data_IF_155922628740
#
_entry.id   IF_155922628740
#
_cell.length_a   1.000
_cell.length_b   1.000
_cell.length_c   1.000
_cell.angle_alpha   90.00
_cell.angle_beta   90.00
_cell.angle_gamma   90.00
#
_symmetry.space_group_name_H-M   'P 1'
#
loop_
_entity.id
_entity.type
_entity.pdbx_description
1 polymer ?
#
# COMPACT_ATOMS: atom_id res chain seq x y z
N UNK A 1 -19.01 20.74 14.92
CA UNK A 1 -19.30 20.16 13.92
C UNK A 1 -17.44 20.39 12.99
N UNK A 2 -16.92 19.70 13.77
CA UNK A 2 -15.54 19.15 13.40
C UNK A 2 -15.64 19.02 11.99
N UNK A 3 -15.81 19.55 10.74
CA UNK A 3 -15.58 18.85 9.72
C UNK A 3 -13.96 18.39 9.52
N UNK A 4 -13.86 17.21 9.40
CA UNK A 4 -12.29 15.85 9.19
C UNK A 4 -12.11 16.41 7.94
N UNK A 5 -11.31 17.73 7.56
CA UNK A 5 -10.48 17.70 6.14
C UNK A 5 -9.84 16.56 5.71
N UNK A 6 -10.30 15.63 4.85
CA UNK A 6 -9.79 14.12 4.49
C UNK A 6 -8.64 14.85 3.54
N UNK A 7 -7.76 15.12 4.07
CA UNK A 7 -6.20 15.75 4.01
C UNK A 7 -6.07 14.36 2.65
N UNK A 8 -5.86 14.76 1.52
CA UNK A 8 -5.14 13.91 0.29
C UNK A 8 -3.96 13.51 0.12
N UNK A 9 -4.23 11.89 0.66
CA UNK A 9 -2.66 11.44 0.49
C UNK A 9 -2.33 11.08 -1.01
N UNK A 10 -1.09 11.72 -1.67
CA UNK A 10 -0.20 11.47 -2.43
C UNK A 10 0.51 10.55 -2.54
N UNK A 11 0.55 9.15 -3.28
CA UNK A 11 1.93 8.21 -2.86
C UNK A 11 2.50 8.40 -4.14
N UNK A 12 3.85 8.91 -4.20
CA UNK A 12 5.10 8.97 -5.23
C UNK A 12 5.39 7.72 -5.28
N UNK A 13 6.34 7.44 -6.39
CA UNK A 13 6.86 6.31 -7.21
C UNK A 13 7.69 5.43 -6.42
N UNK A 14 8.29 6.93 -5.49
CA UNK A 14 9.58 6.32 -4.93
C UNK A 14 8.94 6.29 -3.41
N UNK A 15 7.71 5.95 -3.32
CA UNK A 15 7.37 5.22 -1.75
C UNK A 15 6.95 6.45 -0.54
N UNK A 16 7.04 8.03 -1.05
CA UNK A 16 6.95 9.02 -0.54
C UNK A 16 5.13 9.23 -0.27
N UNK A 17 4.86 9.69 0.78
CA UNK A 17 3.68 10.02 1.05
C UNK A 17 3.27 11.20 1.52
N UNK A 18 2.65 12.27 0.37
CA UNK A 18 1.67 13.42 0.92
C UNK A 18 0.95 13.52 1.58
N UNK A 19 0.85 13.69 2.95
CA UNK A 19 -0.61 13.95 3.83
C UNK A 19 -0.88 15.59 3.88
N UNK A 20 -1.89 16.16 3.59
CA UNK A 20 -1.95 17.37 3.43
C UNK A 20 -0.76 18.67 4.80
N UNK A 21 -0.11 19.10 4.27
CA UNK A 21 0.96 19.74 4.97
C UNK A 21 1.94 19.60 5.33
N UNK A 22 2.41 17.96 5.91
CA UNK A 22 3.61 16.77 6.28
C UNK A 22 4.10 15.52 5.07
N UNK A 23 4.48 15.82 4.75
CA UNK A 23 5.81 15.18 3.61
C UNK A 23 6.15 13.74 4.88
N UNK A 24 5.37 12.97 4.89
CA UNK A 24 6.16 11.43 5.20
C UNK A 24 6.90 10.87 4.67
N UNK A 25 8.18 10.26 4.70
CA UNK A 25 8.70 9.77 3.94
C UNK A 25 9.28 8.72 5.21
N UNK A 26 9.44 7.46 4.74
CA UNK A 26 9.69 6.25 4.91
C UNK A 26 10.73 6.10 4.86
N UNK A 27 12.10 5.82 6.03
CA UNK A 27 12.92 6.10 5.42
C UNK A 27 14.01 4.42 5.98
N UNK A 28 13.56 3.32 5.30
CA UNK A 28 13.97 2.05 5.68
C UNK A 28 15.39 1.79 5.52
N UNK A 29 16.12 2.91 5.38
CA UNK A 29 17.79 2.27 5.46
C UNK A 29 18.25 3.22 6.88
N UNK A 30 17.80 3.43 7.06
CA UNK A 30 17.51 4.52 8.71
C UNK A 30 16.93 3.99 9.80
N UNK A 31 15.39 3.94 9.64
CA UNK A 31 14.69 3.24 11.03
C UNK A 31 13.97 2.41 10.33
N UNK A 32 14.57 0.76 11.32
CA UNK A 32 13.68 -0.42 11.60
C UNK A 32 12.36 -0.57 11.55
N UNK A 33 11.20 0.22 11.72
CA UNK A 33 10.35 0.48 11.72
C UNK A 33 9.54 0.79 10.49
N UNK A 34 10.59 1.72 9.42
CA UNK A 34 9.99 1.99 8.46
C UNK A 34 10.44 0.81 7.75
N UNK A 35 11.09 0.35 7.51
CA UNK A 35 11.94 -0.61 6.61
C UNK A 35 11.09 -1.70 6.82
N UNK A 36 10.41 -1.96 8.48
CA UNK A 36 8.85 -3.20 8.41
C UNK A 36 7.80 -2.67 8.14
N UNK A 37 7.44 -1.47 7.87
CA UNK A 37 6.16 -1.04 7.16
C UNK A 37 6.29 -1.12 5.96
N UNK A 38 7.37 -1.01 5.39
CA UNK A 38 7.42 -0.90 3.48
C UNK A 38 7.21 -2.46 3.23
N UNK A 39 7.90 -3.38 3.88
CA UNK A 39 8.17 -4.90 4.04
C UNK A 39 7.16 -5.02 3.89
N UNK A 40 6.30 -5.27 5.05
CA UNK A 40 4.81 -5.98 4.98
C UNK A 40 3.69 -4.93 4.05
N UNK A 41 4.14 -3.81 3.54
CA UNK A 41 3.22 -3.02 2.41
C UNK A 41 3.92 -3.50 1.17
N UNK A 42 4.75 -4.52 0.94
CA UNK A 42 5.33 -4.74 -0.22
C UNK A 42 4.70 -6.38 -0.43
N UNK A 43 4.82 -6.85 0.42
CA UNK A 43 4.33 -8.59 0.92
C UNK A 43 2.62 -8.27 0.85
N UNK A 44 2.11 -7.35 1.18
CA UNK A 44 0.37 -7.33 0.76
C UNK A 44 0.09 -6.83 -0.34
N UNK A 45 1.14 -6.05 -1.11
CA UNK A 45 0.95 -5.45 -2.61
C UNK A 45 0.76 -7.36 -3.21
N UNK A 46 1.97 -8.04 -3.12
CA UNK A 46 2.24 -9.11 -4.24
C UNK A 46 0.99 -10.43 -3.58
N UNK A 47 0.39 -10.60 -2.18
CA UNK A 47 -0.45 -11.37 -1.96
C UNK A 47 -1.80 -10.61 -2.69
N UNK A 48 -1.97 -9.36 -2.78
CA UNK A 48 -3.37 -9.01 -3.35
C UNK A 48 -3.38 -8.85 -5.01
N UNK A 49 -2.04 -9.11 -5.56
CA UNK A 49 -1.43 -9.28 -7.03
C UNK A 49 -1.53 -10.78 -7.76
N UNK A 50 -2.00 -12.03 -6.20
CA UNK A 50 -1.95 -12.98 -6.59
C UNK A 50 -0.70 -14.41 -6.29
N UNK A 51 0.32 -13.61 -5.33
CA UNK A 51 1.39 -14.57 -5.00
C UNK A 51 1.09 -14.95 -3.97
N UNK A 52 1.08 -16.48 -3.75
CA UNK A 52 0.83 -17.50 -2.58
C UNK A 52 2.14 -16.91 -1.49
N UNK A 53 1.17 -16.89 -0.36
CA UNK A 53 1.95 -16.66 1.26
C UNK A 53 3.07 -17.43 1.19
N UNK A 54 2.79 -18.24 0.99
CA UNK A 54 3.80 -19.58 0.88
C UNK A 54 5.52 -19.03 0.37
N UNK A 55 5.29 -18.63 -0.61
CA UNK A 55 6.59 -17.89 -1.46
C UNK A 55 7.05 -16.65 -1.05
N UNK A 56 6.14 -15.50 0.01
CA UNK A 56 6.56 -14.48 0.22
C UNK A 56 7.84 -14.58 0.76
N UNK A 57 8.03 -15.45 2.28
CA UNK A 57 8.61 -15.67 2.68
C UNK A 57 10.41 -15.58 2.22
N UNK A 58 10.64 -16.50 0.66
CA UNK A 58 11.34 -16.94 0.17
C UNK A 58 11.91 -15.37 -0.36
N UNK A 59 10.98 -14.79 -1.27
CA UNK A 59 11.21 -13.49 -2.08
C UNK A 59 11.33 -12.21 -1.01
N UNK A 60 10.98 -11.98 0.44
CA UNK A 60 11.54 -11.26 1.36
C UNK A 60 12.70 -11.29 1.90
N UNK A 61 13.51 -13.03 1.84
CA UNK A 61 14.97 -12.70 2.21
C UNK A 61 15.15 -12.14 1.17
N UNK A 62 15.07 -13.22 -0.05
CA UNK A 62 15.91 -12.23 -1.49
C UNK A 62 15.77 -10.94 -1.95
N UNK A 63 14.74 -9.95 -1.59
CA UNK A 63 15.01 -8.68 -1.28
C UNK A 63 16.05 -8.15 -0.18
N UNK A 64 16.64 -8.99 0.40
CA UNK A 64 17.41 -8.42 1.32
C UNK A 64 16.85 -8.51 2.37
N UNK A 65 15.81 -8.36 2.92
CA UNK A 65 15.25 -8.78 4.50
C UNK A 65 16.00 -10.23 5.60
N UNK A 66 16.49 -9.82 6.47
CA UNK A 66 16.89 -10.51 7.59
C UNK A 66 15.97 -11.39 7.67
N UNK A 67 16.25 -12.87 8.02
CA UNK A 67 15.60 -14.46 7.95
C UNK A 67 14.68 -14.43 9.20
N UNK A 68 14.87 -13.78 10.58
CA UNK A 68 13.89 -13.77 11.41
C UNK A 68 13.15 -12.86 10.83
N UNK A 69 13.22 -11.58 10.65
CA UNK A 69 12.43 -10.18 10.45
C UNK A 69 11.33 -11.39 9.14
N UNK A 70 11.86 -11.74 7.99
CA UNK A 70 10.92 -12.21 6.98
C UNK A 70 10.49 -13.61 7.30
N UNK A 71 10.58 -14.28 8.49
CA UNK A 71 9.71 -15.32 9.51
C UNK A 71 8.96 -14.37 10.21
N UNK A 72 8.93 -13.32 10.66
CA UNK A 72 7.78 -12.50 11.87
C UNK A 72 6.87 -12.33 10.65
N UNK A 73 7.27 -11.67 9.56
CA UNK A 73 6.19 -10.61 8.61
C UNK A 73 5.24 -11.94 8.09
N UNK A 74 6.15 -13.24 7.51
CA UNK A 74 5.57 -14.17 6.73
C UNK A 74 4.10 -14.48 7.92
N UNK A 75 4.51 -14.98 8.93
CA UNK A 75 3.28 -15.32 9.93
C UNK A 75 2.57 -14.52 10.23
N UNK A 76 2.91 -13.39 10.52
CA UNK A 76 1.61 -11.83 10.23
C UNK A 76 1.03 -12.43 9.58
N UNK A 77 1.03 -12.41 8.34
CA UNK A 77 0.50 -12.30 7.38
C UNK A 77 -0.21 -13.82 6.92
N UNK A 78 -0.15 -14.60 7.19
CA UNK A 78 -0.65 -16.46 7.68
C UNK A 78 -1.61 -16.34 8.91
N UNK A 79 -1.30 -15.58 9.83
CA UNK A 79 -2.33 -15.65 10.75
C UNK A 79 -3.29 -14.33 10.50
N UNK A 80 -3.68 -13.81 9.00
CA UNK A 80 -4.84 -12.72 8.48
C UNK A 80 -5.80 -13.76 8.32
N UNK A 81 -7.17 -13.50 8.78
CA UNK A 81 -8.11 -14.18 8.67
C UNK A 81 -8.38 -13.90 6.92
N UNK A 82 -9.22 -14.76 6.63
CA UNK A 82 -9.73 -14.97 5.29
C UNK A 82 -10.45 -13.50 4.79
N UNK A 83 -11.43 -13.43 5.67
CA UNK A 83 -12.31 -12.67 6.50
C UNK A 83 -11.76 -10.82 5.73
N UNK A 84 -10.15 -10.94 7.10
CA UNK A 84 -10.10 -9.48 6.85
C UNK A 84 -9.33 -9.69 5.57
N UNK A 85 -8.49 -10.43 4.31
CA UNK A 85 -8.54 -10.34 3.05
C UNK A 85 -9.51 -9.82 2.44
N UNK A 86 -10.59 -10.30 2.44
CA UNK A 86 -11.41 -10.06 1.78
C UNK A 86 -11.87 -8.70 1.67
N UNK A 87 -11.84 -7.89 3.33
CA UNK A 87 -12.03 -6.41 3.49
C UNK A 87 -10.85 -5.66 2.70
N UNK A 88 -9.65 -6.47 2.82
CA UNK A 88 -8.50 -5.71 2.29
C UNK A 88 -8.57 -5.56 0.62
N UNK A 89 -9.41 -6.57 0.22
CA UNK A 89 -9.25 -6.34 -1.47
C UNK A 89 -10.61 -6.05 -1.98
N UNK A 90 -11.47 -5.47 -0.76
CA UNK A 90 -12.54 -5.03 -1.33
C UNK A 90 -12.07 -3.49 -1.30
N UNK A 91 -11.02 -3.26 -0.14
CA UNK A 91 -10.99 -1.58 -0.56
C UNK A 91 -10.26 -0.87 -1.33
N UNK A 92 -9.21 -1.95 -1.40
CA UNK A 92 -8.45 -1.88 -2.98
C UNK A 92 -9.04 -1.87 -4.30
N UNK A 93 -10.42 -2.50 -4.70
CA UNK A 93 -11.21 -2.36 -5.54
C UNK A 93 -11.70 -1.23 -5.42
N UNK A 94 -12.67 -0.85 -4.23
CA UNK A 94 -13.36 0.58 -4.04
C UNK A 94 -11.65 1.68 -4.48
N UNK A 95 -11.09 2.02 -4.28
CA UNK A 95 -9.77 2.83 -4.65
C UNK A 95 -9.37 2.69 -6.25
N UNK A 96 -9.69 1.38 -6.30
CA UNK A 96 -10.00 1.17 -8.10
C UNK A 96 -10.26 1.77 -8.93
N UNK A 97 -11.77 1.70 -8.66
CA UNK A 97 -13.02 2.25 -8.94
C UNK A 97 -13.17 3.55 -8.56
N UNK A 98 -12.77 4.26 -7.64
CA UNK A 98 -12.91 5.54 -7.80
C UNK A 98 -12.03 6.61 -8.57
N UNK A 99 -10.90 5.84 -8.79
CA UNK A 99 -9.40 6.51 -8.97
C UNK A 99 -9.50 6.34 -11.14
N UNK A 100 -10.39 5.61 -11.10
CA UNK A 100 -10.82 5.53 -12.64
C UNK A 100 -12.33 6.42 -13.07
N UNK A 101 -13.11 6.95 -11.84
CA UNK A 101 -14.12 7.77 -11.40
C UNK A 101 -13.56 8.85 -11.66
N UNK A 102 -12.23 9.31 -11.06
CA UNK A 102 -11.76 10.73 -11.08
C UNK A 102 -10.83 11.03 -12.28
N UNK A 103 -9.97 10.10 -12.91
CA UNK A 103 -9.71 9.94 -14.28
C UNK A 103 -10.78 10.53 -15.72
N UNK A 104 -11.73 9.69 -15.36
CA UNK A 104 -12.95 9.67 -16.36
C UNK A 104 -13.41 11.09 -16.33
N UNK A 105 -13.36 11.91 -15.09
CA UNK A 105 -14.31 12.98 -15.22
C UNK A 105 -13.03 14.15 -15.10
N UNK A 106 -12.32 14.10 -15.16
CA UNK A 106 -10.72 15.04 -15.73
C UNK A 106 -10.44 15.41 -17.09
N UNK A 107 -10.80 13.89 -17.62
CA UNK A 107 -10.92 14.30 -19.36
C UNK A 107 -12.31 14.81 -19.56
N UNK A 108 -13.10 14.64 -19.55
CA UNK A 108 -14.56 15.37 -19.97
C UNK A 108 -14.31 16.76 -19.44
N UNK A 109 -13.44 17.54 -18.80
CA UNK A 109 -12.90 18.73 -18.73
C UNK A 109 -12.12 19.23 -19.60
N UNK A 110 -11.06 18.49 -20.15
CA UNK A 110 -10.65 19.35 -21.37
C UNK A 110 -10.99 19.43 -22.59
N UNK A 111 -12.27 18.20 -22.86
CA UNK A 111 -12.66 18.22 -24.13
C UNK A 111 -14.16 19.83 -24.24
N UNK A 112 -14.33 20.22 -22.71
CA UNK A 112 -15.09 21.26 -23.20
C UNK A 112 -14.44 22.86 -23.58
N UNK A 113 -13.29 22.76 -23.43
CA UNK A 113 -12.41 24.02 -24.05
C UNK A 113 -11.96 24.29 -25.20
N UNK A 114 -12.78 24.66 -26.16
CA UNK A 114 -12.54 24.93 -27.19
C UNK A 114 -13.38 26.14 -27.75
#
# INVERSE_FOLDING_TARGET
>A
MVCGDRGDIYVFDDGKFLVSSTAFALRPSRDPIDALIVAVSQAVKLHLAGVELGELRRDLVEAGMGEEQADSVHDHLLDVSVKDWAQVRARVKFYEDDNARIAAFDTDKSEGSS
#
